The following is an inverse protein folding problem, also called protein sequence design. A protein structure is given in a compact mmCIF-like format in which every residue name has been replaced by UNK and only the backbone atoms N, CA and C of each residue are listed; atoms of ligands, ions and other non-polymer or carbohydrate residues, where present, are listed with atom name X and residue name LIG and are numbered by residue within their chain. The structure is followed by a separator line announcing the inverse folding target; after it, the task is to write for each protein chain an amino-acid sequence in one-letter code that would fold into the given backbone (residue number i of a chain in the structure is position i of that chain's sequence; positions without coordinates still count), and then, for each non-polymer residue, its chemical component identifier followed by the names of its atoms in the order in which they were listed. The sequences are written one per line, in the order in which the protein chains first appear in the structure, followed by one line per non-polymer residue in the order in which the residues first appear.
data_IF_430895799281
#
_entry.id   IF_430895799281
#
_cell.length_a   1.000
_cell.length_b   1.000
_cell.length_c   1.000
_cell.angle_alpha   90.00
_cell.angle_beta   90.00
_cell.angle_gamma   90.00
#
_symmetry.space_group_name_H-M   'P 1'
#
loop_
_entity.id
_entity.type
_entity.pdbx_description
1 polymer ?
#
# COMPACT_ATOMS: atom_id res chain seq x y z
N UNK A 1 16.60 31.09 15.33
CA UNK A 1 15.11 30.36 15.72
C UNK A 1 15.26 28.99 15.37
N UNK A 2 14.86 28.02 16.03
CA UNK A 2 14.45 26.83 15.33
C UNK A 2 13.13 26.47 14.17
N UNK A 3 13.32 26.41 13.28
CA UNK A 3 12.18 26.51 12.17
C UNK A 3 10.61 26.12 13.02
N UNK A 4 9.77 25.57 12.63
CA UNK A 4 8.13 25.23 12.99
C UNK A 4 7.82 24.20 12.42
N UNK A 5 7.52 22.93 13.27
CA UNK A 5 7.06 22.11 12.38
C UNK A 5 6.18 21.48 13.42
N UNK A 6 4.89 21.17 12.15
CA UNK A 6 3.53 20.55 12.49
C UNK A 6 3.61 18.95 12.95
N UNK A 7 3.41 18.17 13.79
CA UNK A 7 3.56 16.80 13.90
C UNK A 7 2.30 15.84 14.01
N UNK A 8 1.45 15.47 13.12
CA UNK A 8 0.17 15.12 12.90
C UNK A 8 0.06 13.02 13.00
N UNK A 9 1.33 13.00 14.03
CA UNK A 9 1.27 11.39 13.83
C UNK A 9 2.25 11.16 14.73
N UNK A 10 2.19 9.90 15.61
CA UNK A 10 2.72 9.75 16.92
C UNK A 10 3.79 8.91 15.94
N UNK A 11 4.88 9.72 16.50
CA UNK A 11 6.39 9.12 16.81
C UNK A 11 6.96 8.16 18.05
N UNK A 12 7.93 7.07 17.74
CA UNK A 12 8.72 6.52 18.90
C UNK A 12 9.48 7.53 19.40
N UNK A 13 10.08 7.37 20.76
CA UNK A 13 10.25 8.74 22.06
C UNK A 13 11.88 9.41 21.30
N UNK A 14 12.38 8.58 20.63
CA UNK A 14 13.69 8.71 20.21
C UNK A 14 13.50 9.42 19.61
N UNK A 15 12.81 9.50 17.92
CA UNK A 15 12.58 9.89 17.18
C UNK A 15 11.94 10.94 17.13
N UNK A 16 10.95 11.78 18.00
CA UNK A 16 10.27 12.61 18.35
C UNK A 16 11.07 13.64 19.20
N UNK A 17 12.38 13.06 20.28
CA UNK A 17 13.22 13.95 20.86
C UNK A 17 14.25 14.41 19.16
N UNK A 18 15.04 13.83 18.69
CA UNK A 18 15.24 13.98 17.53
C UNK A 18 15.02 15.26 16.82
N UNK A 19 13.54 14.75 16.71
CA UNK A 19 12.88 16.16 15.86
C UNK A 19 13.00 17.23 16.47
N UNK A 20 12.83 17.39 18.04
CA UNK A 20 13.08 19.03 18.22
C UNK A 20 14.35 19.26 18.60
N UNK A 21 15.63 18.88 18.62
CA UNK A 21 16.54 18.76 18.87
C UNK A 21 17.05 19.97 17.56
N UNK A 22 15.94 19.64 15.89
CA UNK A 22 16.18 20.27 15.20
C UNK A 22 15.19 21.38 14.95
N UNK A 23 13.88 21.14 15.59
CA UNK A 23 12.62 22.21 15.32
C UNK A 23 11.73 22.59 16.60
N UNK A 24 11.17 23.23 16.35
CA UNK A 24 9.88 23.69 17.31
C UNK A 24 8.89 22.93 16.91
N UNK A 25 8.26 21.53 17.37
CA UNK A 25 7.33 20.88 17.31
C UNK A 25 5.57 21.17 17.76
N UNK A 26 5.02 21.47 17.01
CA UNK A 26 3.22 21.25 17.51
C UNK A 26 3.16 20.36 17.08
N UNK A 27 2.81 19.42 18.38
CA UNK A 27 1.57 18.49 18.02
C UNK A 27 0.00 18.01 17.81
N UNK A 28 -0.47 17.87 16.64
CA UNK A 28 -1.98 17.56 16.49
C UNK A 28 -2.92 16.43 16.00
N UNK A 29 -3.56 16.43 16.45
CA UNK A 29 -4.14 14.83 16.41
C UNK A 29 -4.49 14.47 15.05
N UNK A 30 -5.04 15.24 13.88
CA UNK A 30 -5.23 15.44 13.00
C UNK A 30 -4.78 16.34 11.80
N UNK A 31 -5.18 16.69 10.80
CA UNK A 31 -5.14 17.63 10.02
C UNK A 31 -6.70 17.75 9.80
N UNK A 32 -8.00 17.85 10.08
CA UNK A 32 -8.63 18.36 10.07
C UNK A 32 -9.37 20.00 10.36
N UNK A 33 -10.57 20.71 9.29
CA UNK A 33 -10.32 22.24 9.21
C UNK A 33 -10.70 22.58 10.92
N UNK A 34 -11.21 21.45 11.76
CA UNK A 34 -11.68 22.09 13.24
C UNK A 34 -10.45 22.18 13.91
N UNK A 35 -9.19 21.12 13.72
CA UNK A 35 -7.85 20.92 14.59
C UNK A 35 -6.89 22.17 13.99
N UNK A 36 -7.39 22.34 12.27
CA UNK A 36 -6.24 23.63 11.78
C UNK A 36 -6.62 25.33 12.34
N UNK A 37 -7.87 24.64 12.91
CA UNK A 37 -8.61 26.60 13.00
C UNK A 37 -8.32 26.28 14.89
N UNK A 38 -7.81 25.68 15.62
CA UNK A 38 -7.66 25.31 16.80
C UNK A 38 -6.35 25.93 16.84
N UNK A 39 -5.09 25.45 15.93
CA UNK A 39 -3.96 25.80 16.00
C UNK A 39 -3.53 26.34 14.62
N UNK A 40 -4.34 27.94 14.75
CA UNK A 40 -4.04 28.59 13.21
C UNK A 40 -2.92 29.38 13.01
N UNK A 41 -2.26 29.76 14.32
CA UNK A 41 -1.34 30.61 14.40
C UNK A 41 0.16 29.11 14.35
N UNK A 42 -0.04 27.85 14.27
CA UNK A 42 0.76 27.28 14.73
C UNK A 42 1.39 26.81 13.36
N UNK A 43 -0.14 26.51 12.36
CA UNK A 43 0.01 26.27 11.56
C UNK A 43 0.81 27.33 9.98
N UNK A 44 -0.01 28.95 10.66
CA UNK A 44 0.39 29.98 9.53
C UNK A 44 2.24 29.82 9.97
N UNK A 45 2.41 29.50 11.18
CA UNK A 45 3.87 29.71 11.20
C UNK A 45 4.67 28.39 10.93
N UNK A 46 4.47 27.69 10.11
CA UNK A 46 4.82 26.15 10.63
C UNK A 46 5.67 26.02 9.21
N UNK A 47 7.21 26.29 8.96
CA UNK A 47 7.90 25.78 7.46
C UNK A 47 8.24 24.37 7.07
N UNK A 48 7.75 23.49 8.36
CA UNK A 48 7.51 21.29 8.05
C UNK A 48 6.20 21.08 8.63
N UNK A 49 5.75 20.08 8.04
CA UNK A 49 4.53 19.15 8.51
C UNK A 49 5.35 17.74 7.83
N UNK A 50 5.29 16.86 9.11
CA UNK A 50 5.30 15.48 8.81
C UNK A 50 4.05 14.63 9.51
N UNK A 51 3.77 13.35 8.83
CA UNK A 51 2.94 12.65 9.33
C UNK A 51 2.44 11.68 8.27
N UNK A 52 1.52 11.15 8.49
CA UNK A 52 0.78 10.05 6.99
C UNK A 52 -0.92 10.06 7.35
N UNK A 53 -1.13 9.20 6.11
CA UNK A 53 -2.85 8.70 6.39
C UNK A 53 -3.52 10.10 6.03
N UNK A 54 -3.06 11.77 5.92
CA UNK A 54 -4.13 12.41 6.04
C UNK A 54 -4.09 13.05 4.77
N UNK A 55 -5.43 13.99 4.43
CA UNK A 55 -5.41 14.63 2.76
C UNK A 55 -4.77 16.25 3.14
N UNK A 56 -3.46 16.19 2.25
CA UNK A 56 -2.97 17.46 1.85
C UNK A 56 -2.82 18.34 1.06
N UNK A 57 -4.28 18.92 0.71
CA UNK A 57 -4.48 19.53 -0.50
C UNK A 57 -4.33 21.17 -0.21
N UNK A 58 -4.55 21.95 -1.37
CA UNK A 58 -4.47 23.54 -1.48
C UNK A 58 -4.95 24.01 -0.45
N UNK A 59 -6.49 23.37 0.16
CA UNK A 59 -6.89 24.28 0.83
C UNK A 59 -6.45 24.39 2.53
N UNK A 60 -5.45 23.00 2.61
CA UNK A 60 -5.14 22.98 3.75
C UNK A 60 -3.15 23.81 3.42
N UNK A 61 -2.97 23.79 2.62
CA UNK A 61 -1.50 24.68 1.98
C UNK A 61 -1.89 26.08 2.10
N UNK A 62 -3.20 26.58 2.44
CA UNK A 62 -3.31 27.98 2.24
C UNK A 62 -3.22 28.74 3.77
N UNK A 63 -3.45 27.60 5.10
CA UNK A 63 -3.28 27.64 5.97
C UNK A 63 -1.70 27.87 6.58
N UNK A 64 -1.08 27.53 5.56
CA UNK A 64 0.38 27.12 5.72
C UNK A 64 1.85 28.34 4.92
N UNK A 65 1.03 29.11 4.98
CA UNK A 65 1.95 30.25 3.91
C UNK A 65 3.52 30.07 4.09
N UNK A 66 3.97 29.07 5.17
CA UNK A 66 5.51 29.76 5.40
C UNK A 66 6.09 28.04 5.24
N UNK A 67 4.93 27.05 4.72
CA UNK A 67 5.37 25.81 4.35
C UNK A 67 6.72 25.54 3.59
N UNK A 68 7.50 24.56 3.78
CA UNK A 68 8.81 24.70 2.54
C UNK A 68 8.81 22.90 2.09
N UNK A 69 8.73 22.26 3.38
CA UNK A 69 8.83 20.92 2.70
C UNK A 69 7.65 19.87 3.63
N UNK A 70 6.95 19.21 3.37
CA UNK A 70 6.52 17.96 3.98
C UNK A 70 7.26 16.56 3.70
N UNK A 71 6.95 15.88 4.68
CA UNK A 71 7.91 14.37 4.96
C UNK A 71 6.05 13.65 5.26
N UNK A 72 6.08 12.46 4.27
CA UNK A 72 5.42 11.52 5.10
C UNK A 72 5.68 10.16 5.33
N UNK A 73 5.62 9.23 6.08
CA UNK A 73 5.51 8.07 6.90
C UNK A 73 5.05 7.30 6.12
N UNK A 74 5.28 7.32 5.09
CA UNK A 74 4.06 5.96 3.74
C UNK A 74 5.59 5.97 2.41
N UNK A 75 5.06 4.88 1.69
CA UNK A 75 5.88 4.98 0.46
C UNK A 75 4.51 5.93 -0.52
N UNK A 76 3.07 5.70 -0.41
CA UNK A 76 2.54 6.49 -1.40
C UNK A 76 2.13 7.15 -0.72
N UNK A 77 1.93 8.28 -1.69
CA UNK A 77 1.84 10.20 -1.28
C UNK A 77 0.54 10.30 -2.13
N UNK A 78 -0.57 9.60 -2.14
CA UNK A 78 -2.17 9.61 -3.40
C UNK A 78 -2.71 10.61 -2.76
N UNK A 79 -2.75 11.35 -0.88
CA UNK A 79 -3.50 11.78 -0.47
C UNK A 79 -2.90 13.62 -0.32
N UNK A 80 -1.19 13.86 -1.03
CA UNK A 80 -0.95 14.65 -0.83
C UNK A 80 -1.37 15.21 -2.66
N UNK A 81 -1.97 16.49 -2.80
CA UNK A 81 -1.97 17.72 -4.11
C UNK A 81 -0.59 18.05 -4.37
N UNK A 82 0.35 17.44 -5.51
CA UNK A 82 1.53 17.27 -5.75
C UNK A 82 1.69 18.72 -6.41
N UNK A 83 0.90 18.59 -7.30
CA UNK A 83 0.85 20.19 -8.24
C UNK A 83 0.45 21.40 -7.38
N UNK A 84 0.01 21.37 -6.08
CA UNK A 84 -0.51 22.62 -5.34
C UNK A 84 0.94 22.82 -4.48
N UNK A 85 1.87 21.64 -4.25
CA UNK A 85 2.88 21.34 -3.67
C UNK A 85 3.87 22.35 -4.65
N UNK A 86 4.09 21.61 -5.78
CA UNK A 86 4.83 22.17 -6.72
C UNK A 86 4.70 24.01 -7.26
N UNK A 87 3.15 23.83 -7.55
CA UNK A 87 3.04 25.27 -7.52
C UNK A 87 3.58 26.42 -6.54
N UNK A 88 3.91 26.19 -5.43
CA UNK A 88 4.15 26.59 -4.37
C UNK A 88 5.64 26.80 -3.57
N UNK A 89 6.50 25.89 -4.71
CA UNK A 89 7.86 25.46 -4.00
C UNK A 89 7.98 24.58 -2.89
N UNK A 90 6.78 23.25 -2.52
CA UNK A 90 6.45 22.76 -1.43
C UNK A 90 7.21 21.31 -1.87
N UNK A 91 8.43 21.06 -1.20
CA UNK A 91 9.19 19.76 -1.21
C UNK A 91 8.19 18.39 -0.62
N UNK A 92 8.12 17.28 -0.91
CA UNK A 92 7.22 16.11 -0.70
C UNK A 92 8.32 15.47 -0.65
N UNK A 93 8.75 14.84 0.35
CA UNK A 93 9.70 13.47 0.91
C UNK A 93 8.85 12.58 1.63
N UNK A 94 9.12 11.16 1.14
CA UNK A 94 8.54 10.01 1.43
C UNK A 94 9.40 8.93 1.57
N UNK A 95 8.79 7.78 1.63
CA UNK A 95 10.53 6.53 2.74
C UNK A 95 10.04 5.30 1.55
N UNK A 96 10.64 5.32 0.18
CA UNK A 96 10.25 4.63 -0.66
C UNK A 96 11.31 3.25 -0.46
N UNK A 97 12.06 2.74 0.26
CA UNK A 97 12.73 1.36 0.38
C UNK A 97 12.31 0.59 1.78
N UNK A 98 11.57 1.59 2.56
CA UNK A 98 12.08 0.95 4.12
C UNK A 98 10.58 0.16 3.69
N UNK A 99 9.82 -0.45 3.58
CA UNK A 99 8.56 -1.38 3.80
C UNK A 99 8.63 -2.45 2.31
N UNK A 100 9.66 -2.61 1.36
CA UNK A 100 9.79 -3.63 0.09
C UNK A 100 9.54 -5.07 0.86
N UNK A 101 10.33 -5.50 1.39
CA UNK A 101 10.48 -6.93 1.74
C UNK A 101 8.90 -7.10 2.51
N UNK A 102 8.38 -6.28 3.73
CA UNK A 102 7.70 -6.54 4.41
C UNK A 102 6.47 -6.58 3.85
N UNK A 103 6.09 -5.92 2.87
CA UNK A 103 4.80 -6.02 1.79
C UNK A 103 4.82 -7.06 1.04
N UNK A 104 6.31 -7.28 0.65
CA UNK A 104 5.92 -8.74 -0.21
C UNK A 104 5.71 -10.00 0.67
N UNK A 105 6.35 -9.92 1.80
CA UNK A 105 5.80 -11.10 2.84
C UNK A 105 4.91 -11.17 2.83
N UNK A 106 3.44 -10.21 3.47
CA UNK A 106 2.20 -9.70 3.23
C UNK A 106 1.40 -10.26 2.44
N UNK A 107 1.61 -10.14 0.62
CA UNK A 107 1.33 -10.68 -0.38
C UNK A 107 1.13 -12.26 0.21
N UNK A 108 2.71 -12.35 0.12
CA UNK A 108 2.40 -13.86 0.45
C UNK A 108 1.88 -14.74 1.36
N UNK A 109 1.82 -13.84 2.19
CA UNK A 109 0.84 -14.56 3.34
C UNK A 109 -0.57 -14.47 3.18
N UNK A 110 -1.03 -13.59 2.20
CA UNK A 110 -2.22 -13.95 1.63
C UNK A 110 -2.74 -14.64 0.29
N UNK A 111 -1.15 -14.64 -0.41
CA UNK A 111 -1.52 -15.85 -1.48
C UNK A 111 -1.66 -17.01 -0.68
N UNK A 112 -0.46 -17.71 0.17
CA UNK A 112 -1.04 -18.81 0.84
C UNK A 112 -2.24 -18.80 1.72
N UNK A 113 -2.88 -17.76 2.56
CA UNK A 113 -3.83 -17.76 3.33
C UNK A 113 -5.20 -17.96 3.00
N UNK A 114 -5.33 -17.41 1.41
CA UNK A 114 -6.90 -17.39 0.95
C UNK A 114 -6.28 -18.74 0.13
N UNK A 115 -5.32 -19.31 -0.57
CA UNK A 115 -5.17 -20.37 -1.17
C UNK A 115 -5.62 -21.82 -0.37
N UNK A 116 -5.18 -21.64 0.74
CA UNK A 116 -5.00 -22.85 1.74
C UNK A 116 -6.18 -22.52 2.54
N UNK A 117 -7.16 -21.68 2.66
CA UNK A 117 -8.11 -21.38 3.46
C UNK A 117 -7.72 -21.09 4.85
N UNK A 118 -7.05 -20.66 5.03
CA UNK A 118 -6.07 -20.99 6.80
C UNK A 118 -7.21 -20.02 7.23
N UNK A 119 -7.39 -18.78 7.09
CA UNK A 119 -8.00 -18.17 8.12
C UNK A 119 -9.42 -18.66 8.08
N UNK A 120 -10.40 -19.01 7.27
CA UNK A 120 -11.44 -20.00 7.50
C UNK A 120 -11.61 -21.13 8.45
N UNK A 121 -10.88 -21.70 7.57
CA UNK A 121 -10.78 -22.99 8.68
C UNK A 121 -10.03 -22.82 10.21
N UNK A 122 -8.97 -22.08 10.21
CA UNK A 122 -8.98 -22.19 11.92
C UNK A 122 -9.79 -21.45 12.86
N UNK A 123 -10.99 -20.63 11.93
CA UNK A 123 -12.03 -20.18 12.73
C UNK A 123 -13.27 -21.25 12.88
N UNK A 124 -13.41 -22.16 11.96
CA UNK A 124 -13.89 -23.32 11.85
C UNK A 124 -13.57 -23.86 12.95
N UNK A 125 -12.65 -24.52 13.44
CA UNK A 125 -11.67 -24.94 13.98
C UNK A 125 -11.84 -24.27 15.42
N UNK A 126 -11.36 -23.35 15.82
CA UNK A 126 -12.07 -22.49 16.73
C UNK A 126 -13.48 -22.32 17.71
N UNK A 127 -14.31 -22.67 16.91
CA UNK A 127 -16.06 -22.89 16.44
C UNK A 127 -16.09 -24.43 17.07
N UNK A 128 -15.34 -25.10 16.65
CA UNK A 128 -15.42 -26.31 17.68
C UNK A 128 -16.41 -27.32 16.16
N UNK A 129 -16.06 -27.02 15.06
CA UNK A 129 -16.64 -27.61 14.03
C UNK A 129 -15.96 -28.99 13.40
N UNK A 130 -14.53 -29.01 14.11
CA UNK A 130 -13.84 -29.92 13.92
C UNK A 130 -13.91 -31.67 14.18
N UNK A 131 -14.66 -32.05 14.47
CA UNK A 131 -15.34 -33.59 15.12
C UNK A 131 -14.82 -34.88 14.80
N UNK A 132 -14.05 -34.90 13.33
CA UNK A 132 -13.72 -36.10 12.45
C UNK A 132 -12.68 -35.48 11.82
N UNK A 133 -11.98 -36.90 10.90
CA UNK A 133 -11.24 -36.49 9.87
C UNK A 133 -11.65 -35.41 8.60
N UNK A 134 -11.32 -34.68 8.59
CA UNK A 134 -11.93 -33.76 7.43
C UNK A 134 -11.96 -34.04 5.95
N UNK A 135 -12.92 -33.84 5.65
CA UNK A 135 -13.48 -34.07 3.92
C UNK A 135 -12.56 -32.88 2.81
N UNK A 136 -13.28 -33.30 1.64
CA UNK A 136 -12.90 -32.19 0.36
C UNK A 136 -13.13 -31.06 0.88
N UNK A 137 -14.82 -30.49 1.61
CA UNK A 137 -14.94 -29.41 1.86
C UNK A 137 -14.21 -28.67 2.82
N UNK A 138 -13.57 -29.39 3.31
CA UNK A 138 -12.11 -28.54 4.02
C UNK A 138 -10.96 -28.29 3.35
N UNK A 139 -10.69 -28.52 2.10
CA UNK A 139 -9.76 -28.63 0.94
C UNK A 139 -9.61 -27.13 0.45
N UNK A 140 -8.13 -26.47 0.42
CA UNK A 140 -7.65 -25.69 -0.78
C UNK A 140 -7.01 -25.79 -1.76
N UNK A 141 -6.56 -25.11 -2.54
CA UNK A 141 -5.57 -24.99 -3.81
C UNK A 141 -4.58 -25.06 -3.66
N UNK A 142 -3.39 -25.98 -3.97
CA UNK A 142 -2.07 -25.58 -4.31
C UNK A 142 -1.57 -24.23 -4.90
N UNK A 143 -0.27 -23.61 -4.42
CA UNK A 143 0.83 -22.36 -4.75
C UNK A 143 1.69 -23.11 -5.30
N UNK A 144 2.70 -23.65 -4.75
CA UNK A 144 3.76 -24.54 -5.77
C UNK A 144 3.34 -24.81 -7.31
N UNK A 145 4.00 -24.48 -7.68
CA UNK A 145 4.07 -24.51 -9.72
C UNK A 145 2.92 -23.94 -10.33
N UNK A 146 2.43 -23.43 -9.80
CA UNK A 146 1.12 -22.45 -9.91
C UNK A 146 1.97 -21.19 -10.67
N UNK A 147 1.04 -20.45 -11.27
CA UNK A 147 1.75 -19.10 -12.33
C UNK A 147 1.14 -17.67 -11.54
N UNK A 148 2.27 -17.07 -11.14
CA UNK A 148 1.64 -15.98 -10.52
C UNK A 148 1.37 -14.25 -11.51
N UNK A 149 0.83 -13.99 -12.04
CA UNK A 149 0.68 -12.47 -12.76
C UNK A 149 0.71 -11.33 -11.50
N UNK A 150 1.75 -10.66 -11.82
CA UNK A 150 2.26 -9.38 -11.28
C UNK A 150 1.63 -8.44 -11.91
N UNK A 151 0.74 -7.42 -11.58
CA UNK A 151 0.58 -6.44 -12.11
C UNK A 151 1.35 -5.37 -10.92
N UNK A 152 1.89 -4.73 -11.76
CA UNK A 152 3.06 -3.58 -11.16
C UNK A 152 4.21 -4.41 -10.55
N UNK A 153 5.38 -4.28 -11.75
CA UNK A 153 6.75 -4.71 -11.36
C UNK A 153 7.58 -3.49 -11.17
N UNK A 154 7.55 -3.28 -9.77
CA UNK A 154 8.10 -2.36 -9.08
C UNK A 154 8.88 -2.83 -8.24
N UNK A 155 9.55 -2.46 -6.97
CA UNK A 155 10.41 -2.68 -6.08
C UNK A 155 9.98 -3.73 -5.41
N UNK A 156 8.26 -4.01 -4.73
CA UNK A 156 7.50 -4.71 -3.96
C UNK A 156 7.33 -5.71 -5.10
N UNK A 157 7.11 -5.40 -6.40
CA UNK A 157 6.82 -6.92 -7.58
C UNK A 157 7.76 -7.90 -7.92
N UNK A 158 9.01 -6.71 -7.47
CA UNK A 158 10.31 -8.05 -7.65
C UNK A 158 10.61 -8.97 -6.58
N UNK A 159 10.60 -7.77 -5.42
CA UNK A 159 10.55 -8.99 -3.82
C UNK A 159 9.66 -10.25 -3.72
N UNK A 160 8.26 -9.79 -4.08
CA UNK A 160 7.15 -11.18 -4.21
C UNK A 160 7.68 -12.32 -5.49
N UNK A 161 8.08 -11.47 -6.76
CA UNK A 161 8.58 -12.08 -7.81
C UNK A 161 9.75 -13.32 -7.43
N UNK A 162 10.80 -12.93 -6.33
CA UNK A 162 11.65 -13.62 -5.53
C UNK A 162 11.63 -14.57 -4.94
N UNK A 163 10.33 -14.33 -4.10
CA UNK A 163 9.60 -15.30 -2.86
C UNK A 163 9.31 -16.42 -3.78
N UNK A 164 8.33 -16.23 -4.91
CA UNK A 164 7.24 -16.80 -5.31
C UNK A 164 8.42 -17.55 -6.15
N UNK A 165 9.02 -17.60 -7.13
CA UNK A 165 10.08 -17.79 -8.11
C UNK A 165 10.89 -19.39 -6.94
N UNK A 166 11.74 -18.76 -6.19
CA UNK A 166 12.32 -19.45 -5.68
C UNK A 166 11.80 -20.75 -3.92
N UNK A 167 10.65 -19.82 -3.49
CA UNK A 167 10.03 -20.74 -2.54
C UNK A 167 9.06 -21.53 -3.05
N UNK A 168 8.69 -21.36 -3.86
CA UNK A 168 7.37 -22.10 -4.10
C UNK A 168 7.65 -22.50 -6.24
N UNK A 169 8.42 -22.31 -6.32
CA UNK A 169 8.95 -22.65 -8.23
C UNK A 169 7.84 -22.21 -9.17
N UNK A 170 7.19 -20.94 -9.02
CA UNK A 170 5.80 -20.14 -9.46
C UNK A 170 6.36 -19.60 -10.84
N UNK A 171 5.90 -19.71 -12.13
CA UNK A 171 6.06 -19.49 -13.09
C UNK A 171 5.44 -17.78 -12.91
N UNK A 172 6.53 -16.87 -13.30
CA UNK A 172 6.01 -15.44 -13.12
C UNK A 172 5.66 -14.55 -14.36
N UNK A 173 4.51 -14.54 -14.34
CA UNK A 173 4.17 -13.18 -15.25
C UNK A 173 3.69 -11.80 -14.59
N UNK A 174 4.27 -10.97 -15.62
CA UNK A 174 3.89 -9.53 -15.39
C UNK A 174 3.81 -8.65 -15.97
N UNK A 175 3.06 -7.30 -15.98
CA UNK A 175 2.56 -6.33 -16.67
C UNK A 175 3.03 -5.01 -16.07
N UNK A 176 3.66 -3.97 -16.79
CA UNK A 176 4.61 -3.05 -16.40
C UNK A 176 4.47 -2.20 -17.20
N UNK A 177 4.43 -0.94 -16.94
CA UNK A 177 4.99 0.42 -17.92
C UNK A 177 6.11 0.00 -18.92
N UNK A 178 6.78 -0.65 -18.46
CA UNK A 178 8.50 -0.79 -19.25
C UNK A 178 8.59 -2.29 -18.86
N UNK A 179 9.44 -3.22 -20.01
CA UNK A 179 10.31 -4.40 -19.25
C UNK A 179 11.10 -4.13 -17.93
N UNK A 180 11.21 -4.94 -17.25
CA UNK A 180 12.54 -5.31 -15.98
C UNK A 180 13.45 -6.13 -16.22
N UNK A 181 14.17 -5.85 -16.90
CA UNK A 181 15.66 -7.13 -17.24
C UNK A 181 16.19 -8.28 -16.01
N UNK A 182 16.05 -7.39 -14.84
CA UNK A 182 16.11 -8.30 -13.33
C UNK A 182 15.66 -9.19 -13.22
N UNK A 183 14.18 -8.67 -13.52
CA UNK A 183 13.14 -9.60 -13.29
C UNK A 183 12.59 -10.75 -14.41
N UNK A 184 13.52 -10.71 -15.21
CA UNK A 184 13.57 -11.70 -16.50
C UNK A 184 14.64 -12.41 -16.16
N UNK A 185 15.79 -11.92 -15.50
CA UNK A 185 17.19 -12.66 -16.28
C UNK A 185 17.27 -13.72 -14.54
N UNK A 186 16.75 -12.84 -13.50
CA UNK A 186 16.59 -13.97 -12.14
C UNK A 186 15.65 -14.46 -11.99
N UNK A 187 14.61 -14.21 -12.20
CA UNK A 187 13.12 -15.03 -12.17
C UNK A 187 12.59 -15.68 -13.39
N UNK A 188 13.28 -15.45 -14.50
CA UNK A 188 12.55 -15.77 -15.95
C UNK A 188 11.14 -15.35 -16.47
N UNK A 189 11.00 -14.20 -15.56
CA UNK A 189 9.38 -13.68 -15.71
C UNK A 189 9.24 -12.86 -16.84
N UNK A 190 8.15 -13.41 -17.45
CA UNK A 190 8.02 -12.96 -19.13
C UNK A 190 6.34 -11.71 -18.96
N UNK A 191 7.09 -10.65 -19.09
CA UNK A 191 6.21 -9.74 -19.87
C UNK A 191 5.37 -9.89 -20.60
N UNK A 192 4.04 -9.52 -20.03
CA UNK A 192 3.29 -9.74 -21.30
C UNK A 192 2.10 -8.64 -21.01
N UNK A 193 1.01 -8.43 -21.92
CA UNK A 193 -0.28 -7.33 -22.05
C UNK A 193 -1.24 -7.68 -20.70
N UNK A 194 -1.84 -6.66 -19.89
CA UNK A 194 -2.85 -7.26 -19.15
C UNK A 194 -3.75 -7.92 -18.95
N UNK A 195 -3.98 -8.11 -20.38
CA UNK A 195 -5.37 -9.32 -20.61
C UNK A 195 -4.83 -10.51 -20.59
N UNK A 196 -3.47 -10.58 -21.30
CA UNK A 196 -3.09 -12.06 -21.24
C UNK A 196 -2.08 -12.62 -20.16
N UNK A 197 -2.00 -11.42 -18.99
CA UNK A 197 -1.39 -12.30 -17.85
C UNK A 197 -3.00 -12.63 -17.12
N UNK A 198 -3.99 -11.60 -16.95
CA UNK A 198 -5.03 -12.07 -16.08
C UNK A 198 -5.76 -13.96 -16.84
N UNK A 199 -5.79 -13.74 -18.10
CA UNK A 199 -6.34 -15.27 -18.76
C UNK A 199 -5.40 -16.23 -18.39
N UNK A 200 -3.97 -16.02 -18.10
CA UNK A 200 -2.86 -17.01 -18.06
C UNK A 200 -2.77 -17.45 -16.23
N UNK A 201 -3.13 -16.57 -15.79
CA UNK A 201 -2.36 -16.48 -14.15
C UNK A 201 -3.37 -17.11 -13.11
N UNK A 202 -2.13 -18.06 -12.23
CA UNK A 202 -3.43 -18.53 -11.20
C UNK A 202 -3.42 -17.85 -9.89
N UNK A 203 -3.17 -17.31 -9.92
CA UNK A 203 -3.02 -15.63 -8.80
C UNK A 203 -2.24 -14.43 -9.37
N UNK A 204 -3.20 -13.73 -9.32
CA UNK A 204 -3.38 -12.17 -9.67
C UNK A 204 -2.61 -11.23 -8.52
N UNK A 205 -1.88 -10.59 -8.56
CA UNK A 205 -1.52 -10.05 -7.28
C UNK A 205 -1.39 -8.52 -7.82
N UNK A 206 -2.01 -7.48 -7.36
CA UNK A 206 -1.60 -6.22 -8.04
C UNK A 206 -1.21 -5.31 -7.09
N UNK A 207 -0.16 -4.52 -7.15
CA UNK A 207 0.50 -3.70 -6.69
C UNK A 207 1.02 -2.57 -7.16
N UNK A 208 0.05 -1.56 -7.97
CA UNK A 208 -0.02 -0.09 -8.66
C UNK A 208 -0.23 0.63 -7.37
N UNK A 209 0.64 2.15 -8.13
CA UNK A 209 -0.14 2.76 -7.32
C UNK A 209 -1.51 3.05 -7.66
N UNK A 210 -2.05 4.12 -7.06
CA UNK A 210 -3.29 5.16 -7.23
C UNK A 210 -2.88 6.17 -7.77
N UNK A 211 -3.48 5.97 -9.50
CA UNK A 211 -3.55 7.37 -10.51
C UNK A 211 -4.80 6.96 -11.13
N UNK A 212 -4.84 8.53 -11.79
CA UNK A 212 -6.09 8.24 -13.01
C UNK A 212 -6.30 7.87 -13.82
N UNK A 213 -4.82 6.94 -14.29
CA UNK A 213 -5.08 6.22 -15.55
C UNK A 213 -5.32 4.43 -14.81
N UNK A 214 -5.05 4.62 -13.06
CA UNK A 214 -5.27 2.94 -12.78
C UNK A 214 -5.99 2.57 -11.84
N UNK A 215 -6.86 3.65 -11.64
CA UNK A 215 -8.27 3.99 -10.72
C UNK A 215 -9.58 2.90 -11.41
N UNK A 216 -9.75 1.99 -11.24
CA UNK A 216 -11.05 1.24 -11.36
C UNK A 216 -10.28 0.45 -12.57
N UNK A 217 -8.89 -0.15 -12.85
CA UNK A 217 -8.30 -0.45 -13.69
C UNK A 217 -8.67 -2.35 -14.00
N UNK A 218 -9.33 -2.65 -12.76
CA UNK A 218 -9.37 -3.64 -12.42
C UNK A 218 -10.78 -3.86 -11.83
N UNK A 219 -11.72 -4.04 -12.91
CA UNK A 219 -12.89 -4.41 -13.38
C UNK A 219 -14.07 -5.57 -13.49
N UNK A 220 -14.97 -5.53 -13.44
CA UNK A 220 -16.26 -6.37 -14.29
C UNK A 220 -14.97 -7.20 -15.67
N UNK A 221 -15.31 -6.75 -16.75
CA UNK A 221 -13.86 -7.10 -17.78
C UNK A 221 -12.81 -7.39 -17.41
N UNK A 222 -11.93 -7.42 -16.42
CA UNK A 222 -10.85 -7.74 -16.02
C UNK A 222 -10.94 -9.05 -14.95
N UNK A 223 -12.27 -8.61 -14.13
CA UNK A 223 -12.28 -10.03 -13.70
C UNK A 223 -13.08 -11.66 -14.43
N UNK A 224 -13.93 -11.21 -15.54
CA UNK A 224 -14.50 -11.75 -16.53
C UNK A 224 -13.48 -12.83 -17.31
N UNK A 225 -12.23 -12.39 -17.55
CA UNK A 225 -11.04 -12.38 -17.84
C UNK A 225 -10.02 -13.60 -17.21
N UNK A 226 -9.78 -13.26 -16.05
CA UNK A 226 -9.41 -14.33 -14.97
C UNK A 226 -10.04 -16.12 -15.29
N UNK A 227 -8.82 -16.55 -14.98
CA UNK A 227 -9.62 -17.94 -14.73
C UNK A 227 -10.51 -18.14 -13.55
N UNK A 228 -11.74 -19.05 -13.69
CA UNK A 228 -12.43 -19.22 -12.46
C UNK A 228 -11.93 -20.31 -11.44
N UNK A 229 -10.36 -20.40 -11.52
CA UNK A 229 -10.17 -20.56 -10.33
C UNK A 229 -9.17 -20.20 -9.79
N UNK A 230 -8.70 -18.67 -10.35
CA UNK A 230 -7.67 -17.65 -10.13
C UNK A 230 -7.90 -17.36 -8.56
N UNK A 231 -6.97 -16.64 -7.74
CA UNK A 231 -6.87 -15.97 -6.90
C UNK A 231 -6.49 -14.71 -6.87
N UNK A 232 -7.29 -13.26 -6.56
CA UNK A 232 -6.92 -12.25 -7.00
C UNK A 232 -6.48 -11.73 -5.61
N UNK A 233 -5.35 -10.98 -5.65
CA UNK A 233 -4.71 -10.51 -4.04
C UNK A 233 -4.62 -8.74 -4.60
N UNK A 234 -4.80 -8.16 -3.68
CA UNK A 234 -4.70 -6.92 -3.56
C UNK A 234 -3.68 -6.17 -2.11
N UNK A 235 -2.71 -5.58 -2.51
CA UNK A 235 -1.47 -5.38 -1.27
C UNK A 235 -1.38 -3.59 -2.00
N UNK A 236 -1.62 -3.03 -3.49
CA UNK A 236 -1.47 -1.70 -3.63
C UNK A 236 -2.42 -0.52 -3.00
N UNK A 237 -3.56 -0.74 -3.94
CA UNK A 237 -4.69 0.76 -3.58
C UNK A 237 -6.07 -0.21 -3.81
N UNK A 238 -7.07 0.39 -2.85
CA UNK A 238 -8.50 -0.04 -3.03
C UNK A 238 -8.95 0.42 -4.38
N UNK A 239 -9.03 1.33 -4.80
CA UNK A 239 -9.67 1.97 -5.75
C UNK A 239 -8.64 1.83 -7.13
N UNK A 240 -7.89 0.81 -6.86
CA UNK A 240 -7.36 0.76 -8.10
C UNK A 240 -8.09 -0.54 -8.96
N UNK A 241 -9.17 -1.27 -7.78
CA UNK A 241 -10.34 -2.05 -8.41
C UNK A 241 -11.62 -1.52 -7.88
N UNK A 242 -12.64 -1.92 -9.30
CA UNK A 242 -14.02 -1.64 -8.64
C UNK A 242 -14.12 -2.45 -7.96
N UNK A 243 -14.86 -1.93 -6.16
CA UNK A 243 -14.09 -3.04 -5.34
C UNK A 243 -15.98 -3.84 -5.76
N UNK A 244 -17.09 -3.49 -6.22
CA UNK A 244 -18.30 -3.35 -6.62
C UNK A 244 -18.39 -5.04 -7.53
N UNK A 245 -17.52 -4.30 -8.76
CA UNK A 245 -17.55 -5.59 -9.43
C UNK A 245 -16.75 -7.03 -8.96
N UNK A 246 -15.36 -6.51 -8.09
CA UNK A 246 -15.12 -7.59 -7.00
C UNK A 246 -15.53 -8.51 -6.35
N UNK A 247 -16.69 -7.77 -5.63
CA UNK A 247 -17.92 -8.57 -4.69
C UNK A 247 -18.98 -9.36 -5.85
N UNK A 248 -19.57 -8.84 -7.23
CA UNK A 248 -20.10 -9.46 -7.84
C UNK A 248 -19.16 -10.99 -8.59
N UNK A 249 -17.98 -10.46 -8.79
CA UNK A 249 -17.17 -11.71 -9.38
C UNK A 249 -17.12 -13.19 -8.13
N UNK A 250 -16.94 -12.57 -6.83
CA UNK A 250 -16.79 -13.66 -6.12
C UNK A 250 -17.88 -14.17 -5.99
N UNK A 251 -19.32 -13.28 -6.26
CA UNK A 251 -20.61 -14.24 -5.68
C UNK A 251 -21.33 -14.75 -6.97
N UNK A 252 -20.98 -14.74 -8.22
CA UNK A 252 -20.99 -15.13 -9.49
C UNK A 252 -19.88 -16.41 -9.65
N UNK A 253 -18.90 -16.33 -8.90
CA UNK A 253 -17.37 -17.60 -8.77
C UNK A 253 -16.83 -17.42 -10.46
N UNK A 254 -16.95 -16.10 -10.74
CA UNK A 254 -15.93 -15.57 -11.47
C UNK A 254 -14.74 -15.83 -11.92
N UNK A 255 -14.10 -15.71 -10.30
CA UNK A 255 -12.99 -15.98 -9.83
C UNK A 255 -13.08 -16.78 -8.32
N UNK A 256 -12.03 -17.86 -8.27
CA UNK A 256 -12.24 -18.74 -6.81
C UNK A 256 -12.23 -18.02 -5.49
N UNK A 257 -11.43 -16.98 -5.17
CA UNK A 257 -11.42 -16.45 -3.73
C UNK A 257 -10.51 -14.81 -4.29
N UNK A 258 -10.77 -14.10 -3.27
CA UNK A 258 -9.41 -12.95 -3.17
C UNK A 258 -8.96 -12.88 -1.77
N UNK A 259 -7.78 -12.41 -1.55
CA UNK A 259 -7.15 -11.61 -0.21
C UNK A 259 -6.58 -10.33 -0.68
N UNK A 260 -7.21 -9.33 0.57
CA UNK A 260 -7.26 -8.04 0.53
C UNK A 260 -6.61 -7.61 1.63
N UNK A 261 -5.49 -6.75 1.34
CA UNK A 261 -4.94 -5.49 2.31
C UNK A 261 -5.10 -4.28 2.32
N UNK A 262 -6.13 -4.00 1.22
CA UNK A 262 -6.68 -2.73 0.61
C UNK A 262 -8.09 -2.33 0.19
N UNK A 263 -8.69 -1.72 0.42
CA UNK A 263 -10.24 -1.11 0.47
C UNK A 263 -10.20 -0.19 -0.26
N UNK A 264 -11.59 0.15 -1.28
CA UNK A 264 -12.07 1.22 -1.61
C UNK A 264 -11.98 2.50 -0.64
N UNK A 265 -12.81 1.99 0.24
CA UNK A 265 -13.11 2.63 1.43
C UNK A 265 -12.28 1.96 2.92
N UNK A 266 -11.23 2.76 3.24
CA UNK A 266 -10.71 2.49 4.53
C UNK A 266 -11.11 3.41 5.55
N UNK A 267 -11.26 2.76 6.92
CA UNK A 267 -11.65 1.86 7.20
C UNK A 267 -12.64 1.15 6.59
N UNK A 268 -12.79 -0.55 5.97
CA UNK A 268 -13.60 -1.29 5.41
C UNK A 268 -15.15 -0.90 6.54
N UNK A 269 -16.10 -0.45 5.80
CA UNK A 269 -17.57 -0.22 6.40
C UNK A 269 -18.03 -1.96 6.72
N UNK A 270 -18.43 -1.81 7.99
CA UNK A 270 -18.84 -3.02 8.88
C UNK A 270 -20.09 -3.76 8.06
N UNK A 271 -20.83 -2.91 6.97
CA UNK A 271 -22.02 -4.13 6.62
C UNK A 271 -21.65 -4.17 5.03
N UNK A 272 -20.44 -4.42 4.81
CA UNK A 272 -19.70 -4.43 3.47
C UNK A 272 -19.44 -6.36 3.11
N UNK A 273 -20.28 -6.72 2.31
CA UNK A 273 -20.09 -8.11 1.83
C UNK A 273 -19.10 -9.07 1.89
N UNK A 274 -17.89 -8.14 1.65
CA UNK A 274 -16.60 -8.93 2.10
C UNK A 274 -16.14 -9.69 3.66
N UNK A 275 -17.10 -8.93 4.20
CA UNK A 275 -16.62 -9.51 5.75
C UNK A 275 -17.52 -10.68 6.17
N UNK A 276 -18.28 -11.33 5.46
CA UNK A 276 -18.79 -12.60 5.00
C UNK A 276 -18.98 -13.35 4.25
N UNK A 277 -17.66 -13.09 3.36
CA UNK A 277 -17.63 -14.29 2.71
C UNK A 277 -16.23 -15.35 2.87
N UNK A 278 -16.52 -16.35 2.55
CA UNK A 278 -15.60 -17.21 3.34
C UNK A 278 -14.26 -17.33 1.60
N UNK A 279 -14.42 -17.04 1.04
CA UNK A 279 -13.45 -17.42 0.07
C UNK A 279 -12.91 -15.46 -0.13
N UNK A 280 -12.80 -14.71 0.98
CA UNK A 280 -12.12 -13.22 0.90
C UNK A 280 -11.56 -13.79 2.72
N UNK A 281 -10.09 -13.32 2.14
CA UNK A 281 -9.28 -12.87 3.61
C UNK A 281 -8.92 -11.22 3.77
N UNK A 282 -9.35 -10.38 4.41
CA UNK A 282 -9.26 -9.23 4.55
C UNK A 282 -8.28 -8.73 5.88
N UNK A 283 -7.45 -8.20 5.97
CA UNK A 283 -6.45 -7.72 6.44
C UNK A 283 -6.81 -5.83 6.53
N UNK A 284 -6.70 -5.48 7.68
CA UNK A 284 -6.67 -3.81 7.88
C UNK A 284 -5.41 -3.12 7.69
N UNK A 285 -4.93 -3.13 6.44
CA UNK A 285 -3.93 -2.35 5.21
C UNK A 285 -2.32 -2.32 6.86
N UNK A 286 -2.04 -4.12 6.86
CA UNK A 286 -1.23 -4.14 7.61
C UNK A 286 0.51 -4.76 6.76
N UNK A 287 0.12 -4.28 5.62
CA UNK A 287 1.36 -4.44 4.15
C UNK A 287 2.71 -3.81 5.08
N UNK A 288 2.78 -2.90 6.18
CA UNK A 288 4.41 -2.28 6.55
C UNK A 288 3.66 -2.45 7.53
N UNK A 289 3.04 -2.92 8.44
CA UNK A 289 3.19 -3.19 10.01
C UNK A 289 3.84 -4.49 10.73
N UNK A 290 5.14 -4.26 10.52
CA UNK A 290 6.06 -4.69 11.70
C UNK A 290 6.31 -3.87 12.72
N UNK A 291 7.09 -3.99 13.61
CA UNK A 291 7.65 -2.70 14.66
C UNK A 291 8.85 -2.30 14.34
N UNK A 292 10.01 -3.45 13.64
CA UNK A 292 11.04 -2.97 12.23
C UNK A 292 10.73 -1.87 11.29
N UNK A 293 9.88 -2.33 10.55
CA UNK A 293 9.52 -1.48 9.58
C UNK A 293 9.00 -0.55 10.20
N UNK A 294 8.06 -0.48 10.45
CA UNK A 294 7.09 1.45 10.82
C UNK A 294 8.16 1.91 11.48
N UNK A 295 9.29 1.50 12.41
CA UNK A 295 9.79 2.60 13.33
C UNK A 295 11.00 3.09 11.95
N UNK A 296 11.59 2.02 11.43
CA UNK A 296 12.15 2.50 9.99
C UNK A 296 11.59 3.74 9.20
N UNK A 297 10.66 3.46 8.85
CA UNK A 297 9.54 4.17 8.19
C UNK A 297 9.47 5.75 8.62
N UNK A 298 9.41 5.79 9.80
CA UNK A 298 9.49 7.06 10.89
C UNK A 298 10.62 7.71 11.04
N UNK A 299 11.78 6.99 11.00
CA UNK A 299 13.21 7.55 11.01
C UNK A 299 13.50 8.10 10.09
N UNK A 300 13.57 7.77 8.92
CA UNK A 300 13.54 7.86 7.45
C UNK A 300 12.94 9.07 7.23
N UNK A 301 11.14 9.57 7.57
CA UNK A 301 10.78 10.42 7.44
C UNK A 301 11.11 11.57 8.37
N UNK A 302 11.68 11.38 9.33
CA UNK A 302 12.46 12.53 10.23
C UNK A 302 13.23 13.28 10.08
N UNK A 303 14.13 11.86 9.28
CA UNK A 303 15.66 12.84 8.37
C UNK A 303 15.37 13.26 7.37
N UNK A 304 14.47 12.70 6.60
CA UNK A 304 13.72 13.30 5.14
C UNK A 304 13.57 14.95 5.41
N UNK A 305 12.84 15.09 6.74
CA UNK A 305 12.18 16.71 7.15
C UNK A 305 13.43 17.17 7.41
N UNK A 306 14.32 17.31 8.18
CA UNK A 306 15.25 17.51 8.85
C UNK A 306 16.55 17.67 7.47
N UNK A 307 16.22 16.64 6.76
CA UNK A 307 17.49 17.67 5.09
C UNK A 307 16.93 18.61 4.71
N UNK A 308 15.59 17.94 3.83
CA UNK A 308 14.63 19.17 3.36
C UNK A 308 14.79 20.83 3.89
N UNK A 309 14.32 20.75 5.59
CA UNK A 309 14.43 22.02 5.26
C UNK A 309 16.05 22.84 5.92
N UNK A 310 17.09 21.44 6.32
CA UNK A 310 18.25 22.04 5.81
C UNK A 310 18.89 22.14 4.62
N UNK A 311 17.91 22.55 3.34
CA UNK A 311 18.23 22.63 2.03
C UNK A 311 19.11 21.12 1.67
N UNK A 312 18.71 20.22 2.12
CA UNK A 312 19.72 19.29 1.12
C UNK A 312 18.59 17.99 1.36
N UNK A 313 18.58 17.73 -0.68
CA UNK A 313 17.36 17.11 -0.68
C UNK A 313 18.06 15.84 -1.74
N UNK A 314 17.44 14.34 -1.09
CA UNK A 314 18.18 12.84 -1.60
C UNK A 314 17.23 12.60 -2.66
N UNK A 315 17.15 10.81 -3.06
CA UNK A 315 16.51 10.45 -3.80
C UNK A 315 14.75 10.37 -2.79
N UNK A 316 15.07 10.67 -1.98
CA UNK A 316 13.74 10.60 -1.26
C UNK A 316 12.29 11.63 -1.45
N UNK A 317 12.88 12.54 -2.48
CA UNK A 317 12.29 13.09 -2.76
C UNK A 317 11.14 12.77 -3.94
N UNK A 318 9.66 13.29 -3.88
CA UNK A 318 8.89 12.99 -5.01
C UNK A 318 8.87 13.96 -6.02
N UNK A 319 9.21 15.47 -5.85
CA UNK A 319 9.39 16.41 -6.77
C UNK A 319 10.86 17.38 -6.55
N UNK A 320 11.75 16.28 -6.69
CA UNK A 320 12.91 17.24 -6.94
C UNK A 320 13.16 18.21 -8.20
N UNK A 321 12.67 18.29 -8.99
CA UNK A 321 12.51 19.42 -10.17
C UNK A 321 11.99 20.76 -9.65
N UNK A 322 11.28 21.17 -8.22
CA UNK A 322 11.26 22.52 -7.80
C UNK A 322 12.38 23.03 -7.15
N UNK A 323 13.40 22.38 -7.46
CA UNK A 323 14.87 23.07 -6.87
C UNK A 323 15.59 24.02 -7.95
N UNK A 324 15.21 23.40 -9.05
CA UNK A 324 16.23 24.31 -10.24
C UNK A 324 15.82 25.66 -10.38
#
# INVERSE_FOLDING_TARGET
MKPSVILYKALPEDLQKRLEEHFTVTRVKNLSPETVAQNADAFASAEGLLGSSEKVDAALLEKMPKLRATSTVSVGYDNFDVDALNARNILLMHTPHALTETVADTLMALVLSTARRVVEVAERVKAGEWTKSIGPDWFGVDVHGKTLGIVGMGRIGLALAQRAHFGFNMPILYNARRHHSEAEERFNARYCELDTLLREADFVCLILPLTDETRHLIGKAAFEKMKKSAIFINAGRGPVVDEKALIEALQNGEIHAAGLDVFEQEPLPVDSPLLTMPNVVALPHIGSATHETRYNMAAIAVDNLIAALGGKVDKNCVNPQIQQ
#
